data_IF_004727453400
#
_entry.id   IF_004727453400
#
_cell.length_a   1.000
_cell.length_b   1.000
_cell.length_c   1.000
_cell.angle_alpha   90.00
_cell.angle_beta   90.00
_cell.angle_gamma   90.00
#
_symmetry.space_group_name_H-M   'P 1'
#
loop_
_entity.id
_entity.type
_entity.pdbx_description
1 polymer ?
#
# COMPACT_ATOMS: atom_id res chain seq x y z
N UNK A 1 5.62 11.31 -8.07
CA UNK A 1 3.77 11.94 -8.21
C UNK A 1 3.28 12.32 -6.58
N UNK A 2 2.24 12.73 -6.72
CA UNK A 2 1.69 12.71 -5.24
C UNK A 2 0.80 12.02 -4.77
N UNK A 3 0.60 11.33 -3.74
CA UNK A 3 -0.21 10.11 -3.21
C UNK A 3 -1.78 10.98 -3.62
N UNK A 4 -2.92 9.62 -3.88
CA UNK A 4 -4.21 10.05 -4.13
C UNK A 4 -4.40 10.31 -2.83
N UNK A 5 -6.05 10.58 -2.99
CA UNK A 5 -6.87 10.59 -1.79
C UNK A 5 -7.30 9.59 -1.41
N UNK A 6 -7.49 8.39 -1.82
CA UNK A 6 -7.47 7.13 -1.67
C UNK A 6 -6.72 6.12 -0.88
N UNK A 7 -4.90 6.69 -1.57
CA UNK A 7 -4.08 6.10 -1.05
C UNK A 7 -3.76 6.50 0.55
N UNK A 8 -4.27 8.04 0.66
CA UNK A 8 -3.99 8.49 1.92
C UNK A 8 -4.88 7.98 3.01
N UNK A 9 -5.97 7.78 2.58
CA UNK A 9 -7.33 7.23 3.47
C UNK A 9 -6.73 5.97 4.40
N UNK A 10 -6.25 5.08 3.11
CA UNK A 10 -5.91 4.09 3.42
C UNK A 10 -5.04 4.04 4.20
N UNK A 11 -3.63 4.09 3.84
CA UNK A 11 -2.47 4.70 5.28
C UNK A 11 -2.96 5.28 6.21
N UNK A 12 -3.55 6.04 6.62
CA UNK A 12 -4.00 6.46 7.55
C UNK A 12 -4.86 6.03 8.74
N UNK A 13 -6.34 5.53 8.00
CA UNK A 13 -6.47 4.20 8.29
C UNK A 13 -5.70 3.21 8.93
N UNK A 14 -4.84 2.43 8.01
CA UNK A 14 -4.37 1.38 8.78
C UNK A 14 -2.74 2.21 9.68
N UNK A 15 -2.62 3.32 9.98
CA UNK A 15 -1.77 3.33 11.18
C UNK A 15 -2.59 4.12 12.55
N UNK A 16 -3.73 4.57 12.38
CA UNK A 16 -4.73 5.21 12.79
C UNK A 16 -4.91 3.33 13.82
N UNK A 17 -5.36 2.68 12.94
CA UNK A 17 -5.87 0.84 13.89
C UNK A 17 -4.47 0.24 14.28
N UNK A 18 -3.17 0.72 14.13
CA UNK A 18 -1.94 0.24 14.33
C UNK A 18 -1.58 -1.08 13.53
N UNK A 19 -2.26 -1.27 12.55
CA UNK A 19 -2.20 -2.22 11.13
C UNK A 19 -1.13 -2.17 10.04
N UNK A 20 -0.41 -0.41 10.23
CA UNK A 20 0.86 -0.50 8.91
C UNK A 20 2.06 -0.32 10.20
N UNK A 21 2.83 -1.98 9.75
CA UNK A 21 3.72 -2.26 10.35
C UNK A 21 5.00 -1.48 9.61
N UNK A 22 5.14 -1.19 8.40
CA UNK A 22 5.95 -0.66 7.83
C UNK A 22 5.17 0.33 6.30
N UNK A 23 5.91 1.54 6.01
CA UNK A 23 5.57 2.16 4.58
C UNK A 23 6.32 2.44 3.92
N UNK A 24 6.16 2.61 2.70
CA UNK A 24 6.91 3.62 1.65
C UNK A 24 6.67 4.04 0.58
N UNK A 25 6.35 5.24 -0.21
CA UNK A 25 6.23 5.74 -1.22
C UNK A 25 6.33 5.72 -2.34
N UNK A 26 7.22 5.05 -3.19
CA UNK A 26 7.64 4.80 -4.87
C UNK A 26 6.98 6.21 -5.58
N UNK A 27 8.23 7.24 -5.27
CA UNK A 27 7.88 8.62 -6.30
C UNK A 27 7.38 8.27 -8.14
N UNK A 28 8.08 7.45 -8.10
CA UNK A 28 8.44 6.42 -9.84
C UNK A 28 7.16 6.21 -10.63
N UNK A 29 6.91 5.21 -9.42
CA UNK A 29 5.62 4.59 -9.94
C UNK A 29 4.00 5.09 -9.28
N UNK A 30 4.43 6.27 -8.71
CA UNK A 30 3.59 6.80 -7.62
C UNK A 30 2.82 5.58 -6.81
N UNK A 31 3.30 4.82 -6.36
CA UNK A 31 2.46 3.44 -5.87
C UNK A 31 2.89 3.57 -4.04
N UNK A 32 2.58 2.56 -3.22
CA UNK A 32 2.63 2.67 -1.71
C UNK A 32 3.30 1.05 -1.50
N UNK A 33 4.07 0.77 -0.86
CA UNK A 33 4.30 -0.25 -0.64
C UNK A 33 4.37 -0.61 0.94
N UNK A 34 3.38 -1.58 1.25
CA UNK A 34 2.75 -1.30 2.44
C UNK A 34 3.63 -2.88 3.37
N UNK A 35 3.79 -3.17 4.71
CA UNK A 35 3.76 -4.36 5.30
C UNK A 35 2.71 -4.27 6.35
N UNK A 36 1.86 -5.35 6.56
CA UNK A 36 0.62 -5.25 8.04
C UNK A 36 0.70 -6.56 8.33
N UNK A 37 0.20 -6.72 9.62
CA UNK A 37 0.06 -8.13 10.19
C UNK A 37 -1.06 -8.83 9.42
N UNK A 38 -1.42 -8.49 8.20
CA UNK A 38 -2.66 -9.58 7.56
C UNK A 38 -1.65 -10.86 6.79
N UNK A 39 -2.71 -11.88 7.34
CA UNK A 39 -1.79 -13.23 6.93
C UNK A 39 -2.03 -13.16 5.40
N UNK A 40 -2.94 -12.85 5.08
CA UNK A 40 -3.46 -12.69 3.47
C UNK A 40 -2.09 -11.64 2.38
N UNK A 41 -2.43 -10.08 2.78
CA UNK A 41 -1.82 -9.53 2.40
C UNK A 41 -0.30 -8.76 3.31
N UNK A 42 0.13 -9.73 3.73
CA UNK A 42 1.48 -9.10 4.98
C UNK A 42 2.52 -8.52 3.91
N UNK A 43 2.99 -7.92 2.81
CA UNK A 43 3.59 -6.94 2.41
C UNK A 43 2.99 -7.11 0.84
N UNK A 44 1.90 -5.92 0.59
CA UNK A 44 1.22 -5.92 -0.38
C UNK A 44 1.54 -3.82 -0.86
N UNK A 45 1.08 -3.77 -2.37
CA UNK A 45 0.58 -2.09 -2.88
C UNK A 45 -0.16 -1.82 -2.88
N UNK A 46 -0.25 -0.34 -2.59
CA UNK A 46 -1.90 0.68 -2.70
C UNK A 46 -1.62 1.13 -3.68
N UNK A 47 -2.41 0.90 -4.92
CA UNK A 47 -2.08 1.35 -6.19
C UNK A 47 -3.11 2.40 -6.07
N UNK A 48 -2.86 3.48 -7.24
CA UNK A 48 -3.50 4.94 -7.34
C UNK A 48 -4.77 4.71 -7.15
N UNK A 49 -5.33 3.86 -7.58
CA UNK A 49 -7.12 3.71 -7.22
C UNK A 49 -7.16 3.21 -6.10
N UNK A 50 -6.61 3.17 -5.34
CA UNK A 50 -6.42 2.55 -4.19
C UNK A 50 -7.13 0.96 -3.92
N UNK A 51 -6.59 0.64 -4.82
CA UNK A 51 -6.45 -1.60 -4.91
C UNK A 51 -5.29 -1.24 -3.84
N UNK A 52 -5.62 -2.69 -3.02
CA UNK A 52 -4.57 -3.05 -2.01
C UNK A 52 -3.90 -4.95 -2.43
N UNK A 53 -2.77 -4.69 -3.05
CA UNK A 53 -2.67 -6.04 -4.37
C UNK A 53 -1.24 -6.71 -3.51
N UNK A 54 -1.16 -7.62 -3.36
CA UNK A 54 0.43 -8.68 -2.90
C UNK A 54 1.20 -7.91 -3.86
N UNK A 55 2.71 -7.86 -3.59
CA UNK A 55 3.86 -7.31 -4.67
C UNK A 55 3.82 -8.42 -5.23
N UNK A 56 3.63 -9.94 -4.95
CA UNK A 56 4.48 -11.12 -6.31
C UNK A 56 3.18 -10.46 -7.21
N UNK A 57 2.06 -9.97 -7.29
CA UNK A 57 1.60 -9.50 -8.59
C UNK A 57 1.62 -9.07 -9.77
N UNK A 58 2.75 -7.90 -8.94
CA UNK A 58 3.87 -7.49 -10.62
C UNK A 58 4.44 -8.63 -10.98
N UNK A 59 4.60 -10.04 -10.88
CA UNK A 59 6.03 -10.81 -11.30
C UNK A 59 5.17 -11.17 -13.00
N UNK A 60 4.39 -10.56 -13.20
CA UNK A 60 3.51 -11.72 -14.65
C UNK A 60 3.15 -9.66 -15.61
N UNK A 61 4.27 -9.16 -15.62
CA UNK A 61 4.01 -7.87 -16.34
C UNK A 61 5.37 -7.83 -17.15
#
# INVERSE_FOLDING_TARGET
>A
MEPTEEQYLIVNALDTLDLLQNGFYDESTGDWYIQTPSPVLPISVIQHDGEVVPTNWRSDL
#
